data_IF_094780183723
#
_entry.id   IF_094780183723
#
_cell.length_a   1.000
_cell.length_b   1.000
_cell.length_c   1.000
_cell.angle_alpha   90.00
_cell.angle_beta   90.00
_cell.angle_gamma   90.00
#
_symmetry.space_group_name_H-M   'P 1'
#
loop_
_entity.id
_entity.type
_entity.pdbx_description
1 polymer ?
#
# COMPACT_ATOMS: atom_id res chain seq x y z
N UNK A 1 8.32 0.64 -19.46
CA UNK A 1 7.52 2.02 -18.93
C UNK A 1 8.22 2.51 -18.06
N UNK A 2 9.17 3.32 -18.00
CA UNK A 2 9.59 4.25 -16.39
C UNK A 2 8.72 4.64 -16.09
N UNK A 3 8.73 4.24 -14.10
CA UNK A 3 7.71 5.47 -13.64
C UNK A 3 8.82 5.88 -12.29
N UNK A 4 8.32 7.01 -12.59
CA UNK A 4 8.80 7.79 -11.89
C UNK A 4 8.73 7.95 -10.42
N UNK A 5 9.38 8.02 -9.00
CA UNK A 5 8.89 8.46 -8.31
C UNK A 5 8.02 8.54 -7.44
N UNK A 6 7.01 10.33 -7.85
CA UNK A 6 5.94 10.99 -7.70
C UNK A 6 4.72 9.77 -8.46
N UNK A 7 5.06 9.23 -9.50
CA UNK A 7 3.76 8.17 -9.98
C UNK A 7 3.99 7.05 -9.00
N UNK A 8 5.07 6.16 -8.84
CA UNK A 8 4.50 5.06 -7.99
C UNK A 8 3.94 5.78 -6.61
N UNK A 9 4.33 6.84 -6.07
CA UNK A 9 3.51 7.11 -4.96
C UNK A 9 2.09 7.84 -5.16
N UNK A 10 1.40 8.37 -5.64
CA UNK A 10 0.18 8.56 -6.34
C UNK A 10 -0.02 7.11 -6.26
N UNK A 11 0.00 6.17 -7.00
CA UNK A 11 -0.47 4.74 -7.07
C UNK A 11 -0.61 4.34 -5.82
N UNK A 12 0.58 4.17 -5.21
CA UNK A 12 0.14 3.46 -3.72
C UNK A 12 -0.48 4.15 -2.75
N UNK A 13 -0.22 5.62 -2.33
CA UNK A 13 -1.58 6.81 -2.15
C UNK A 13 -3.02 6.30 -2.84
N UNK A 14 -3.56 6.04 -3.77
CA UNK A 14 -4.70 5.98 -4.07
C UNK A 14 -5.25 4.24 -3.85
N UNK A 15 -4.27 3.50 -3.52
CA UNK A 15 -4.58 2.02 -3.71
C UNK A 15 -4.71 2.34 -1.93
N UNK A 16 -3.95 2.95 -1.14
CA UNK A 16 -4.13 3.45 0.34
C UNK A 16 -5.71 3.50 0.88
N UNK A 17 -5.80 4.39 -0.08
CA UNK A 17 -7.22 5.42 -0.06
C UNK A 17 -8.40 4.37 -0.56
N UNK A 18 -8.31 3.52 -1.32
CA UNK A 18 -9.13 2.71 -1.51
C UNK A 18 -9.51 1.62 -0.21
N UNK A 19 -8.23 1.39 -0.10
CA UNK A 19 -8.20 0.28 1.22
C UNK A 19 -9.25 1.06 2.42
N UNK A 20 -8.71 2.00 2.66
CA UNK A 20 -9.30 2.68 3.80
C UNK A 20 -10.66 3.25 3.93
N UNK A 21 -11.44 3.80 2.94
CA UNK A 21 -12.71 3.58 1.88
C UNK A 21 -13.29 2.21 2.55
N UNK A 22 -12.56 0.90 1.84
CA UNK A 22 -13.38 -0.30 1.77
C UNK A 22 -13.53 -0.69 3.22
N UNK A 23 -12.83 -0.49 3.89
CA UNK A 23 -12.77 -0.88 5.34
C UNK A 23 -13.64 -0.08 5.93
N UNK A 24 -13.74 1.31 6.18
CA UNK A 24 -14.64 2.21 6.70
C UNK A 24 -16.35 1.52 6.23
N UNK A 25 -16.48 1.36 5.32
CA UNK A 25 -17.42 0.99 4.82
C UNK A 25 -18.07 -0.29 5.31
N UNK A 26 -16.97 -1.48 5.57
CA UNK A 26 -17.34 -3.03 6.50
C UNK A 26 -17.35 -2.38 8.12
N UNK A 27 -16.80 -1.65 8.35
CA UNK A 27 -16.51 -1.10 9.70
C UNK A 27 -15.21 -2.04 10.34
N UNK A 28 -14.65 -2.29 9.27
CA UNK A 28 -13.22 -2.97 9.47
C UNK A 28 -12.17 -2.01 10.09
N UNK A 29 -11.96 -1.51 11.78
CA UNK A 29 -10.87 -0.79 12.31
C UNK A 29 -9.97 -0.90 12.33
N UNK A 30 -9.57 -2.78 11.95
CA UNK A 30 -8.41 -2.75 12.04
C UNK A 30 -7.23 -2.50 10.72
N UNK A 31 -7.92 -2.73 9.58
CA UNK A 31 -8.11 -2.69 8.45
C UNK A 31 -7.73 -1.01 8.18
N UNK A 32 -9.02 -0.19 8.38
CA UNK A 32 -8.70 1.25 8.58
C UNK A 32 -7.32 1.65 9.08
N UNK A 33 -6.78 1.12 10.35
CA UNK A 33 -5.87 1.73 10.74
C UNK A 33 -4.98 1.44 10.18
N UNK A 34 -4.78 0.11 9.95
CA UNK A 34 -3.40 -0.22 8.60
C UNK A 34 -3.33 0.25 7.87
N UNK A 35 -4.50 1.37 6.83
CA UNK A 35 -4.35 2.24 6.18
C UNK A 35 -4.25 3.71 6.13
N UNK A 36 -4.53 3.76 7.88
CA UNK A 36 -3.87 5.24 8.21
C UNK A 36 -2.19 5.22 9.13
N UNK A 37 -1.58 4.43 9.22
CA UNK A 37 -0.43 4.27 9.43
C UNK A 37 0.25 3.79 8.07
N UNK A 38 -0.22 3.01 6.76
CA UNK A 38 0.43 3.26 5.22
C UNK A 38 0.88 4.73 4.74
N UNK A 39 -0.61 5.49 4.93
CA UNK A 39 -0.22 6.89 4.63
C UNK A 39 0.77 7.54 4.98
N UNK A 40 1.26 7.17 6.59
CA UNK A 40 1.80 8.16 7.12
C UNK A 40 3.27 7.45 6.93
N UNK A 41 3.81 6.29 6.75
CA UNK A 41 4.69 5.47 6.10
C UNK A 41 5.45 6.35 4.38
N UNK A 42 4.19 6.51 3.91
CA UNK A 42 4.41 7.34 2.36
C UNK A 42 4.57 8.23 2.36
N UNK A 43 4.17 8.88 3.25
CA UNK A 43 4.25 10.37 3.17
C UNK A 43 5.72 11.03 3.57
N UNK A 44 6.52 10.23 4.24
CA UNK A 44 8.08 10.37 4.46
C UNK A 44 8.93 9.98 3.43
N UNK A 45 8.53 9.09 2.22
CA UNK A 45 8.86 8.78 1.54
C UNK A 45 9.31 9.95 0.51
N UNK A 46 10.67 10.60 0.86
CA UNK A 46 11.16 11.36 -0.54
C UNK A 46 12.32 10.84 -1.84
N UNK A 47 12.85 9.71 -1.22
CA UNK A 47 13.44 9.14 -2.32
C UNK A 47 13.31 7.39 -2.49
N UNK A 48 13.86 7.07 -3.82
CA UNK A 48 13.71 5.78 -4.11
C UNK A 48 13.71 4.51 -3.17
N UNK A 49 14.86 4.92 -1.97
CA UNK A 49 15.34 4.01 -0.75
C UNK A 49 14.19 3.82 0.16
N UNK A 50 13.68 5.20 0.34
CA UNK A 50 12.67 5.57 0.85
C UNK A 50 11.30 4.80 0.78
N UNK A 51 10.61 4.97 -0.69
CA UNK A 51 9.95 4.07 -1.51
C UNK A 51 9.86 2.53 -0.86
N UNK A 52 11.16 1.76 -1.41
CA UNK A 52 11.45 0.80 -1.44
C UNK A 52 11.61 0.06 -0.14
N UNK A 53 12.04 0.52 1.06
CA UNK A 53 12.03 0.25 2.36
C UNK A 53 10.42 0.38 2.49
N UNK A 54 9.69 1.40 2.79
CA UNK A 54 7.90 1.49 2.65
C UNK A 54 7.34 0.19 2.77
N UNK A 55 7.66 0.05 1.06
CA UNK A 55 6.83 -1.48 0.52
C UNK A 55 7.16 -2.27 1.02
N UNK A 56 8.47 -2.05 1.83
CA UNK A 56 9.07 -3.99 1.53
C UNK A 56 8.46 -4.02 3.50
N UNK A 57 8.62 -2.82 4.39
CA UNK A 57 7.70 -2.91 5.16
C UNK A 57 6.28 -3.04 5.47
N UNK A 58 5.28 -2.37 4.56
CA UNK A 58 4.20 -3.29 4.49
C UNK A 58 3.71 -3.94 3.47
N UNK A 59 4.51 -4.45 2.75
CA UNK A 59 4.58 -5.74 2.53
C UNK A 59 4.61 -7.09 3.82
N UNK A 60 4.93 -6.69 4.73
CA UNK A 60 5.23 -7.56 6.09
C UNK A 60 3.25 -7.29 6.43
N UNK A 61 2.86 -6.83 6.08
CA UNK A 61 0.98 -6.82 6.61
C UNK A 61 0.45 -8.40 6.03
N UNK A 62 1.27 -8.72 4.93
CA UNK A 62 0.50 -10.05 4.50
C UNK A 62 1.42 -11.44 5.03
N UNK A 63 2.04 -10.97 6.26
CA UNK A 63 2.42 -12.31 6.53
C UNK A 63 2.04 -11.93 8.25
N UNK A 64 1.87 -13.89 8.50
CA UNK A 64 1.59 -14.18 10.03
C UNK A 64 0.05 -14.10 10.14
N UNK A 65 0.12 -13.18 11.11
CA UNK A 65 -1.26 -12.33 11.17
C UNK A 65 -1.82 -10.86 10.67
N UNK A 66 -0.99 -10.32 9.60
CA UNK A 66 -1.08 -9.35 8.80
C UNK A 66 -2.34 -9.01 9.12
N UNK A 67 -3.06 -7.82 8.99
CA UNK A 67 -4.54 -7.09 8.58
C UNK A 67 -5.22 -7.23 7.20
N UNK A 68 -4.56 -7.91 6.20
CA UNK A 68 -5.14 -7.98 5.03
C UNK A 68 -4.86 -9.43 4.68
N UNK A 69 -4.86 -10.76 5.61
CA UNK A 69 -4.80 -11.79 5.31
C UNK A 69 -5.79 -12.52 5.12
N UNK A 70 -7.01 -11.77 5.76
CA UNK A 70 -8.02 -12.15 5.86
C UNK A 70 -9.24 -10.87 5.52
N UNK A 71 -9.50 -11.17 4.45
CA UNK A 71 -10.31 -10.44 3.47
C UNK A 71 -11.87 -10.94 3.09
N UNK A 72 -12.51 -10.40 4.10
CA UNK A 72 -14.28 -11.16 4.07
C UNK A 72 -15.27 -10.73 3.01
N UNK A 73 -14.71 -9.99 2.06
CA UNK A 73 -15.73 -9.25 1.39
C UNK A 73 -15.02 -9.38 -0.26
N UNK A 74 -15.70 -9.35 -1.68
CA UNK A 74 -14.35 -9.18 -2.67
C UNK A 74 -14.04 -7.88 -2.81
N UNK A 75 -15.17 -6.83 -2.83
CA UNK A 75 -14.63 -5.42 -2.93
C UNK A 75 -12.82 -5.40 -1.58
N UNK A 76 -13.10 -5.94 -0.68
CA UNK A 76 -11.77 -5.71 0.05
C UNK A 76 -10.77 -6.64 -0.36
N UNK A 77 -10.84 -7.81 -0.62
CA UNK A 77 -10.09 -8.61 -1.26
C UNK A 77 -9.52 -7.87 -3.41
N UNK A 78 -10.37 -7.13 -3.72
CA UNK A 78 -9.87 -6.28 -4.95
C UNK A 78 -8.95 -4.92 -4.00
N UNK A 79 -9.33 -4.50 -3.50
CA UNK A 79 -8.36 -3.34 -2.91
C UNK A 79 -7.02 -3.40 -2.31
N UNK A 80 -7.26 -4.39 -1.47
CA UNK A 80 -6.04 -5.61 -0.54
C UNK A 80 -4.80 -5.70 -2.09
N UNK A 81 -5.57 -6.41 -3.07
CA UNK A 81 -4.83 -6.94 -4.61
C UNK A 81 -4.11 -5.74 -4.89
N UNK A 82 -5.07 -4.83 -5.42
CA UNK A 82 -4.25 -3.66 -5.91
C UNK A 82 -3.24 -3.36 -5.17
N UNK A 83 -3.43 -2.48 -4.11
CA UNK A 83 -2.51 -2.68 -2.89
C UNK A 83 -1.11 -2.76 -2.79
N UNK A 84 -1.26 -4.43 -2.81
CA UNK A 84 -0.44 -5.22 -3.22
C UNK A 84 0.38 -4.93 -3.88
N UNK A 85 -0.51 -4.85 -5.66
CA UNK A 85 0.30 -5.32 -6.69
C UNK A 85 1.16 -3.06 -6.50
N UNK A 86 0.69 -2.08 -6.13
CA UNK A 86 0.88 -1.40 -6.09
C UNK A 86 2.47 -1.03 -5.32
N UNK A 87 2.34 -1.68 -4.11
CA UNK A 87 3.79 -1.77 -3.20
C UNK A 87 4.67 -2.81 -3.95
N UNK A 88 4.29 -3.75 -4.29
CA UNK A 88 5.23 -4.71 -5.30
C UNK A 88 6.20 -4.08 -6.19
N UNK A 89 5.42 -2.85 -7.07
CA UNK A 89 6.17 -2.02 -7.99
C UNK A 89 6.83 -1.09 -7.30
N UNK A 90 6.46 -0.06 -6.37
CA UNK A 90 7.49 0.60 -5.54
C UNK A 90 8.52 -0.71 -4.89
N UNK A 91 8.61 -1.79 -4.48
CA UNK A 91 9.66 -2.44 -4.07
C UNK A 91 10.72 -2.52 -5.11
N UNK A 92 9.71 -3.53 -6.23
CA UNK A 92 11.14 -3.47 -7.50
C UNK A 92 11.58 -2.30 -8.18
N UNK A 93 12.62 -2.51 -8.95
CA UNK A 93 13.76 -1.88 -9.41
C UNK A 93 13.53 -0.79 -10.12
N UNK A 94 12.74 -0.60 -11.29
CA UNK A 94 12.01 0.14 -12.19
C UNK A 94 11.80 1.76 -11.67
N UNK A 95 12.37 2.35 -10.73
CA UNK A 95 12.53 3.48 -10.28
C UNK A 95 13.78 3.86 -10.85
N UNK A 96 13.71 5.15 -12.03
CA UNK A 96 14.49 5.81 -12.12
C UNK A 96 14.82 7.01 -10.85
N UNK A 97 15.80 7.51 -10.10
CA UNK A 97 15.95 8.88 -9.65
C UNK A 97 15.51 9.48 -10.88
N UNK A 98 14.43 10.59 -10.93
CA UNK A 98 13.94 11.87 -12.18
C UNK A 98 14.84 12.67 -11.39
#
# INVERSE_FOLDING_TARGET
MDRTIPAVLAEITAAVAEVREVARAQQDGARARAADWLDELFAGAATRRDVRAAAAEALGLWGGAGSFSDVGSAEADHAVRRLHRALRAGRSWLLRAG
#
